data_IF_598563960629
#
_entry.id   IF_598563960629
#
_cell.length_a   1.000
_cell.length_b   1.000
_cell.length_c   1.000
_cell.angle_alpha   90.00
_cell.angle_beta   90.00
_cell.angle_gamma   90.00
#
_symmetry.space_group_name_H-M   'P 1'
#
loop_
_entity.id
_entity.type
_entity.pdbx_description
1 polymer ?
#
# COMPACT_ATOMS: atom_id res chain seq x y z
N UNK A 1 8.88 -0.12 31.53
CA UNK A 1 9.54 -1.19 31.49
C UNK A 1 10.78 -1.03 30.50
N UNK A 2 12.03 -0.88 31.04
CA UNK A 2 13.22 -0.82 30.22
C UNK A 2 13.28 -2.17 29.93
N UNK A 3 13.95 -2.50 28.05
CA UNK A 3 14.80 -3.51 27.56
C UNK A 3 16.03 -3.08 27.62
N UNK A 4 17.28 -4.43 27.24
CA UNK A 4 18.29 -4.49 27.55
C UNK A 4 19.14 -3.45 26.98
N UNK A 5 18.75 -2.48 26.30
CA UNK A 5 19.39 -1.59 25.26
C UNK A 5 19.46 -0.22 25.84
N UNK A 6 18.72 0.07 26.86
CA UNK A 6 19.03 1.72 27.56
C UNK A 6 17.56 2.40 27.17
N UNK A 7 17.12 1.97 25.92
CA UNK A 7 16.26 3.18 25.40
C UNK A 7 14.90 2.77 26.06
N UNK A 8 14.50 4.52 26.31
CA UNK A 8 13.03 4.21 26.90
C UNK A 8 11.95 4.51 25.50
N UNK A 9 11.87 3.45 25.47
CA UNK A 9 10.63 3.21 24.09
C UNK A 9 9.74 2.76 24.94
N UNK A 10 8.82 4.64 25.15
CA UNK A 10 7.46 4.46 25.71
C UNK A 10 6.45 3.99 25.09
N UNK A 11 5.14 3.19 25.22
CA UNK A 11 4.10 2.65 25.03
C UNK A 11 3.81 3.32 23.71
N UNK A 12 3.75 5.20 24.50
CA UNK A 12 3.14 6.17 23.37
C UNK A 12 3.30 5.99 21.86
N UNK A 13 5.62 6.15 22.04
CA UNK A 13 6.19 6.22 20.90
C UNK A 13 6.09 4.79 20.17
N UNK A 14 5.71 3.67 20.61
CA UNK A 14 5.42 2.47 20.22
C UNK A 14 4.00 2.23 19.45
N UNK A 15 3.11 3.44 20.19
CA UNK A 15 2.09 3.27 19.21
C UNK A 15 1.76 4.30 18.12
N UNK A 16 3.07 5.28 18.38
CA UNK A 16 3.00 6.34 17.15
C UNK A 16 3.64 5.56 16.09
N UNK A 17 4.64 4.84 16.32
CA UNK A 17 5.31 3.99 15.04
C UNK A 17 4.30 3.12 14.66
N UNK A 18 3.14 2.03 15.36
CA UNK A 18 1.94 1.19 15.00
C UNK A 18 1.17 2.32 14.17
N UNK A 19 0.59 3.78 14.05
CA UNK A 19 0.20 4.22 13.74
C UNK A 19 0.87 4.98 12.19
N UNK A 20 2.21 4.72 12.46
CA UNK A 20 2.60 5.57 11.47
C UNK A 20 2.74 4.33 10.02
N UNK A 21 2.71 3.06 10.70
CA UNK A 21 3.16 1.79 10.14
C UNK A 21 1.99 1.27 9.09
N UNK A 22 0.88 1.33 10.43
CA UNK A 22 -0.73 0.81 9.66
C UNK A 22 -1.61 2.21 9.06
N UNK A 23 -0.60 3.15 9.32
CA UNK A 23 -1.97 4.16 8.70
C UNK A 23 -3.14 4.09 9.31
N UNK A 24 -3.73 4.02 10.34
CA UNK A 24 -4.78 4.16 11.33
C UNK A 24 -4.47 4.71 12.03
N UNK A 25 -5.82 5.84 12.57
CA UNK A 25 -5.71 6.33 13.65
C UNK A 25 -5.39 5.39 15.08
N UNK A 26 -4.40 5.89 15.91
CA UNK A 26 -4.13 5.22 16.77
C UNK A 26 -5.80 5.30 17.53
N UNK A 27 -6.11 4.40 17.92
CA UNK A 27 -7.17 4.12 18.89
C UNK A 27 -7.30 4.61 20.24
N UNK A 28 -7.46 5.82 20.53
CA UNK A 28 -7.09 6.23 21.94
C UNK A 28 -8.51 7.27 22.14
N UNK A 29 -8.83 7.10 23.73
CA UNK A 29 -9.89 7.69 24.20
C UNK A 29 -10.46 8.35 23.58
N UNK A 30 -9.53 10.02 22.80
CA UNK A 30 -10.42 11.10 21.55
C UNK A 30 -10.88 10.86 20.54
N UNK A 31 -10.12 9.77 20.18
CA UNK A 31 -10.66 9.36 19.07
C UNK A 31 -11.74 8.75 19.04
N UNK A 32 -11.92 7.88 20.13
CA UNK A 32 -13.31 7.38 19.93
C UNK A 32 -14.94 8.41 20.71
N UNK A 33 -14.50 10.17 20.83
CA UNK A 33 -15.53 10.64 20.99
C UNK A 33 -15.60 11.29 19.70
N UNK A 34 -14.85 11.26 18.58
CA UNK A 34 -14.81 12.24 16.97
C UNK A 34 -16.00 11.34 16.48
N UNK A 35 -16.98 13.07 15.86
CA UNK A 35 -18.04 12.25 14.60
C UNK A 35 -17.53 11.53 13.69
N UNK A 36 -17.90 10.10 13.81
CA UNK A 36 -17.59 9.23 12.59
C UNK A 36 -17.48 9.56 11.45
N UNK A 37 -17.74 10.95 11.15
CA UNK A 37 -17.58 11.60 9.59
C UNK A 37 -16.15 12.15 9.10
N UNK A 38 -16.16 13.00 10.85
CA UNK A 38 -14.41 13.34 10.72
C UNK A 38 -13.94 12.29 11.14
N UNK A 39 -13.77 11.05 11.64
CA UNK A 39 -13.02 9.76 11.75
C UNK A 39 -12.98 8.78 10.43
N UNK A 40 -13.52 9.06 9.64
CA UNK A 40 -13.45 8.40 8.37
C UNK A 40 -12.39 9.00 7.44
N UNK A 41 -12.85 10.39 7.27
CA UNK A 41 -12.11 11.30 6.68
C UNK A 41 -10.70 12.08 6.97
N UNK A 42 -10.55 11.72 8.30
CA UNK A 42 -9.08 11.45 9.43
C UNK A 42 -8.06 10.08 8.77
N UNK A 43 -8.89 9.18 8.50
CA UNK A 43 -8.00 7.93 8.51
C UNK A 43 -7.50 8.25 6.78
N UNK A 44 -8.60 8.22 5.80
CA UNK A 44 -8.16 8.83 4.59
C UNK A 44 -7.27 9.83 4.25
N UNK A 45 -7.33 10.78 5.08
CA UNK A 45 -6.26 11.96 4.90
C UNK A 45 -4.79 11.26 5.73
N UNK A 46 -4.77 10.70 6.71
CA UNK A 46 -3.75 10.07 7.64
C UNK A 46 -2.90 9.18 6.44
N UNK A 47 -3.57 8.49 5.30
CA UNK A 47 -2.62 7.73 4.43
C UNK A 47 -3.54 7.79 3.17
N UNK A 48 -2.63 8.32 1.93
CA UNK A 48 -3.60 8.75 0.48
C UNK A 48 -2.52 7.40 -0.40
N UNK A 49 -3.24 6.67 -1.30
CA UNK A 49 -2.71 6.25 -1.96
C UNK A 49 -3.43 6.77 -3.33
N UNK A 50 -2.16 7.16 -3.84
CA UNK A 50 -2.54 7.83 -5.14
C UNK A 50 -1.75 7.07 -6.32
N UNK A 51 -2.34 6.91 -6.97
CA UNK A 51 -2.31 6.04 -8.58
C UNK A 51 -1.28 6.78 -9.09
N UNK A 52 -0.45 5.81 -10.70
CA UNK A 52 0.29 6.35 -11.41
C UNK A 52 -0.52 7.75 -11.81
N UNK A 53 0.01 8.73 -12.24
CA UNK A 53 -0.35 9.91 -12.79
C UNK A 53 0.36 10.55 -13.75
N UNK A 54 -0.49 10.46 -15.00
CA UNK A 54 -0.35 11.12 -16.18
C UNK A 54 -0.66 12.72 -16.38
N UNK A 55 0.82 13.36 -16.91
CA UNK A 55 -0.05 14.35 -17.01
C UNK A 55 -0.86 14.83 -18.46
N UNK A 56 -2.15 15.81 -18.99
CA UNK A 56 -2.94 15.49 -19.97
C UNK A 56 -1.72 16.80 -20.82
N UNK A 57 -1.14 17.27 -20.25
CA UNK A 57 -0.80 18.90 -20.86
C UNK A 57 1.15 18.85 -20.61
N UNK A 58 1.72 17.40 -20.35
CA UNK A 58 3.35 17.62 -20.22
C UNK A 58 3.33 16.00 -20.01
N UNK A 59 4.61 15.83 -20.38
CA UNK A 59 5.09 14.87 -20.62
C UNK A 59 5.42 13.82 -19.11
N UNK A 60 5.41 14.48 -18.07
CA UNK A 60 5.49 14.00 -16.80
C UNK A 60 4.17 13.04 -16.07
N UNK A 61 4.81 12.43 -16.29
CA UNK A 61 4.28 11.08 -15.26
C UNK A 61 5.23 10.88 -13.77
N UNK A 62 4.20 10.95 -12.76
CA UNK A 62 4.02 10.59 -11.50
C UNK A 62 4.29 8.91 -11.34
N UNK A 63 5.02 8.50 -10.90
CA UNK A 63 4.91 7.24 -10.06
C UNK A 63 3.60 6.91 -9.02
N UNK A 64 2.88 5.74 -9.06
CA UNK A 64 2.34 5.80 -7.64
C UNK A 64 3.10 5.70 -6.39
N UNK A 65 2.34 6.51 -4.77
CA UNK A 65 3.10 6.81 -4.34
C UNK A 65 1.90 6.94 -2.82
N UNK A 66 2.51 6.89 -2.12
CA UNK A 66 2.04 7.03 -0.29
C UNK A 66 2.32 8.56 0.04
N UNK A 67 1.21 9.35 0.79
CA UNK A 67 1.15 10.32 1.21
C UNK A 67 0.60 10.67 2.19
N UNK A 68 0.67 11.34 3.36
CA UNK A 68 -0.62 11.39 4.27
C UNK A 68 0.11 13.12 4.95
N UNK A 69 -1.12 13.20 5.56
CA UNK A 69 -1.37 14.41 5.92
C UNK A 69 -1.15 14.06 7.57
N UNK A 70 0.14 14.90 8.47
CA UNK A 70 0.36 15.39 9.96
C UNK A 70 -0.87 15.50 10.75
N UNK A 71 -1.74 16.63 10.34
CA UNK A 71 -2.66 17.18 11.11
C UNK A 71 -4.13 16.34 10.69
N UNK A 72 -3.99 15.34 10.08
CA UNK A 72 -5.30 14.59 9.37
C UNK A 72 -6.60 14.90 10.13
N UNK A 73 -6.79 14.34 11.18
CA UNK A 73 -8.00 14.76 11.68
C UNK A 73 -8.67 16.38 11.81
N UNK A 74 -7.58 17.28 12.30
CA UNK A 74 -7.54 18.80 12.86
C UNK A 74 -8.20 19.37 11.33
N UNK A 75 -7.62 18.76 10.01
CA UNK A 75 -7.71 18.73 8.67
C UNK A 75 -9.50 18.27 8.11
N UNK A 76 -9.49 17.15 8.79
CA UNK A 76 -10.44 16.19 9.32
C UNK A 76 -12.01 16.95 9.47
N UNK A 77 -12.01 17.51 10.79
CA UNK A 77 -12.83 18.50 11.38
C UNK A 77 -13.57 19.75 10.87
N UNK A 78 -12.14 20.40 9.80
CA UNK A 78 -12.26 21.88 9.23
C UNK A 78 -12.94 21.26 7.81
N UNK A 79 -12.78 20.28 7.10
CA UNK A 79 -13.16 20.10 6.18
C UNK A 79 -14.85 19.54 6.21
N UNK A 80 -15.11 18.57 7.30
CA UNK A 80 -16.51 18.59 7.28
C UNK A 80 -16.96 19.47 8.06
N UNK A 81 -16.66 20.72 8.50
CA UNK A 81 -17.62 21.83 9.31
C UNK A 81 -17.67 22.64 7.97
N UNK A 82 -16.86 22.50 7.00
CA UNK A 82 -16.90 23.26 5.77
C UNK A 82 -18.07 22.74 4.54
N UNK A 83 -18.80 21.23 5.11
CA UNK A 83 -19.45 20.86 4.49
C UNK A 83 -19.18 19.50 3.50
N UNK A 84 -17.75 19.35 3.37
CA UNK A 84 -17.42 18.02 3.13
C UNK A 84 -17.72 16.65 2.97
N UNK A 85 -18.05 16.07 2.14
CA UNK A 85 -18.97 14.46 2.81
C UNK A 85 -18.57 13.46 2.23
N UNK A 86 -17.93 12.22 2.62
CA UNK A 86 -17.95 11.32 1.77
C UNK A 86 -18.96 10.26 1.69
N UNK A 87 -19.39 9.87 -0.06
CA UNK A 87 -20.17 9.83 -0.65
C UNK A 87 -19.61 8.35 -1.59
N UNK A 88 -19.42 6.99 -0.71
CA UNK A 88 -19.00 5.97 -1.11
C UNK A 88 -19.73 5.34 -2.75
N UNK A 89 -20.89 5.48 -2.90
CA UNK A 89 -21.76 5.45 -3.86
C UNK A 89 -21.17 6.57 -5.05
N UNK A 90 -20.24 7.23 -4.79
CA UNK A 90 -20.06 8.41 -5.97
C UNK A 90 -18.57 8.22 -6.21
N UNK A 91 -17.52 6.64 -5.77
CA UNK A 91 -16.50 6.53 -5.90
C UNK A 91 -16.60 5.91 -7.22
N UNK A 92 -14.98 6.14 -7.69
CA UNK A 92 -14.62 5.91 -9.40
C UNK A 92 -13.77 5.38 -9.64
N UNK A 93 -12.72 5.29 -7.92
CA UNK A 93 -11.98 4.03 -8.07
C UNK A 93 -11.36 3.83 -6.46
N UNK A 94 -11.11 2.41 -6.08
CA UNK A 94 -10.37 1.72 -4.99
C UNK A 94 -9.35 1.53 -5.27
N UNK A 95 -8.58 2.08 -4.33
CA UNK A 95 -7.24 1.39 -3.79
C UNK A 95 -7.62 0.31 -2.62
N UNK A 96 -6.96 -1.06 -3.03
CA UNK A 96 -6.83 -1.91 -2.69
C UNK A 96 -5.59 -2.74 -2.32
N UNK A 97 -5.09 -3.11 -1.05
CA UNK A 97 -3.83 -3.50 -0.51
C UNK A 97 -4.03 -5.18 -1.60
N UNK A 98 -2.49 -5.31 -1.58
CA UNK A 98 -1.33 -6.47 -1.96
C UNK A 98 -1.57 -7.58 -1.93
N UNK A 99 -2.74 -8.33 -2.77
CA UNK A 99 -3.04 -9.84 -2.86
C UNK A 99 -2.25 -10.67 -1.63
N UNK A 100 -2.62 -10.90 -0.38
CA UNK A 100 -2.00 -11.97 0.64
C UNK A 100 -1.16 -11.30 1.34
N UNK A 101 -0.28 -9.83 1.14
CA UNK A 101 0.34 -9.28 1.78
C UNK A 101 -0.43 -8.43 2.78
N UNK A 102 0.11 -7.88 4.23
CA UNK A 102 -0.72 -7.63 5.11
C UNK A 102 -0.61 -5.70 4.90
N UNK A 103 -2.09 -5.32 5.02
CA UNK A 103 -2.12 -3.91 4.70
C UNK A 103 -0.76 -2.85 5.50
N UNK A 104 -0.77 -2.16 4.98
CA UNK A 104 0.59 -1.18 5.34
C UNK A 104 0.65 0.03 5.01
N UNK A 105 0.95 1.08 5.44
CA UNK A 105 0.81 2.25 5.31
C UNK A 105 1.79 2.78 3.87
N UNK A 106 2.49 1.67 3.79
CA UNK A 106 3.44 1.97 2.46
C UNK A 106 3.34 0.85 1.81
N UNK A 107 1.67 0.21 1.90
CA UNK A 107 1.59 -0.61 0.78
C UNK A 107 1.17 0.23 -0.75
N UNK A 108 1.58 -0.61 -1.99
CA UNK A 108 1.48 0.17 -3.21
C UNK A 108 0.03 -0.46 -3.86
N UNK A 109 -0.25 -1.56 -3.30
CA UNK A 109 -1.48 -2.09 -3.55
C UNK A 109 -1.99 -2.29 -5.59
N UNK A 110 -3.01 -2.00 -5.31
CA UNK A 110 -3.51 -1.90 -6.61
C UNK A 110 -4.89 -0.73 -6.93
N UNK A 111 -4.83 0.17 -7.74
CA UNK A 111 -6.41 0.58 -7.83
C UNK A 111 -6.95 -0.09 -8.62
N UNK A 112 -8.74 -0.22 -8.30
CA UNK A 112 -9.37 -1.24 -8.71
C UNK A 112 -10.39 -0.35 -9.54
N UNK A 113 -11.60 -0.17 -10.42
CA UNK A 113 -12.14 0.58 -11.12
C UNK A 113 -13.98 -0.17 -10.72
N UNK A 114 -14.64 0.24 -10.72
CA UNK A 114 -15.82 -0.85 -11.05
C UNK A 114 -16.21 -1.18 -12.51
N UNK A 115 -16.54 -2.75 -12.16
CA UNK A 115 -16.77 -3.67 -13.70
C UNK A 115 -18.29 -3.36 -14.15
N UNK A 116 -18.30 -3.73 -15.10
CA UNK A 116 -19.43 -2.98 -16.12
C UNK A 116 -21.07 -3.79 -14.95
N UNK A 117 -20.79 -4.60 -14.06
CA UNK A 117 -22.21 -4.06 -13.65
C UNK A 117 -22.04 -3.30 -12.02
N UNK A 118 -20.98 -2.95 -11.90
CA UNK A 118 -21.02 -1.87 -10.75
C UNK A 118 -20.34 -2.27 -9.79
N UNK A 119 -19.74 -3.36 -9.74
CA UNK A 119 -19.24 -3.90 -8.64
C UNK A 119 -17.90 -3.46 -8.48
N UNK A 120 -17.62 -3.86 -7.29
CA UNK A 120 -15.58 -3.72 -7.01
C UNK A 120 -14.71 -5.10 -7.24
N UNK A 121 -14.10 -5.19 -8.19
CA UNK A 121 -13.55 -6.79 -8.43
C UNK A 121 -12.35 -6.65 -7.50
N UNK A 122 -12.48 -8.00 -6.92
CA UNK A 122 -11.13 -8.52 -5.92
C UNK A 122 -9.91 -8.80 -7.16
N UNK A 123 -8.76 -7.93 -6.77
CA UNK A 123 -7.38 -8.18 -7.80
C UNK A 123 -7.51 -9.43 -8.05
N UNK A 124 -7.02 -9.70 -9.30
CA UNK A 124 -6.58 -11.36 -9.81
C UNK A 124 -5.36 -11.38 -9.27
N UNK A 125 -4.56 -12.44 -8.39
CA UNK A 125 -3.30 -13.06 -7.70
C UNK A 125 -2.13 -13.02 -9.29
N UNK A 126 -3.05 -13.12 -9.74
CA UNK A 126 -2.21 -13.70 -11.53
C UNK A 126 -1.75 -12.05 -12.57
N UNK A 127 -2.81 -11.27 -12.31
CA UNK A 127 -2.58 -10.15 -13.42
C UNK A 127 -1.52 -8.88 -12.19
N UNK A 128 -1.98 -9.13 -11.20
CA UNK A 128 -0.68 -8.31 -10.17
C UNK A 128 0.55 -9.08 -10.05
N UNK A 129 0.56 -10.27 -9.87
CA UNK A 129 2.38 -10.91 -9.93
C UNK A 129 2.53 -11.39 -11.06
N UNK A 130 2.19 -10.50 -12.42
CA UNK A 130 2.46 -10.43 -13.85
C UNK A 130 4.07 -10.83 -14.00
N UNK A 131 4.18 -12.13 -14.32
CA UNK A 131 5.37 -12.96 -14.70
C UNK A 131 5.98 -12.30 -16.02
N UNK A 132 5.18 -11.33 -16.73
CA UNK A 132 6.12 -10.73 -17.86
C UNK A 132 6.58 -9.64 -17.51
N UNK A 133 6.44 -9.02 -16.38
CA UNK A 133 7.21 -7.98 -15.91
C UNK A 133 8.38 -8.13 -15.34
N UNK A 134 8.43 -9.58 -15.43
CA UNK A 134 10.40 -9.73 -14.51
C UNK A 134 11.15 -9.57 -15.76
N UNK A 135 11.79 -8.49 -14.95
CA UNK A 135 13.34 -8.14 -16.21
C UNK A 135 14.83 -8.91 -15.29
N UNK A 136 15.09 -9.64 -16.10
CA UNK A 136 16.89 -10.26 -15.25
C UNK A 136 18.26 -9.42 -15.87
N UNK A 137 18.30 -8.75 -15.25
CA UNK A 137 20.05 -8.46 -15.44
C UNK A 137 21.22 -8.90 -14.66
N UNK A 138 22.56 -8.77 -15.55
CA UNK A 138 23.79 -8.94 -14.59
C UNK A 138 24.27 -8.10 -14.51
N UNK A 139 24.50 -7.83 -12.88
CA UNK A 139 25.63 -7.28 -11.75
C UNK A 139 26.87 -6.96 -12.33
N UNK A 140 27.71 -5.93 -12.39
CA UNK A 140 29.06 -5.78 -12.42
C UNK A 140 29.98 -6.88 -12.04
N UNK A 141 29.54 -7.98 -10.84
CA UNK A 141 30.34 -8.61 -10.08
C UNK A 141 29.94 -9.82 -10.99
N UNK A 142 29.14 -10.02 -11.81
CA UNK A 142 28.86 -11.43 -12.36
C UNK A 142 27.74 -12.10 -12.28
N UNK A 143 27.04 -11.56 -10.91
CA UNK A 143 25.68 -12.40 -10.26
C UNK A 143 24.67 -11.97 -11.60
N UNK A 144 23.66 -12.96 -12.00
CA UNK A 144 22.58 -12.36 -12.57
C UNK A 144 21.29 -12.22 -11.59
N UNK A 145 20.79 -10.86 -11.41
CA UNK A 145 19.68 -10.61 -10.92
C UNK A 145 17.68 -10.80 -11.58
N UNK A 146 17.23 -11.36 -11.62
CA UNK A 146 15.43 -11.06 -11.39
C UNK A 146 14.79 -10.07 -10.61
N UNK A 147 14.08 -9.42 -11.45
CA UNK A 147 13.16 -8.32 -10.78
C UNK A 147 11.83 -7.93 -10.93
N UNK A 148 11.18 -7.91 -10.30
CA UNK A 148 9.44 -7.76 -10.24
C UNK A 148 9.01 -6.27 -9.82
N UNK A 149 8.78 -6.12 -10.75
CA UNK A 149 7.89 -4.51 -9.82
C UNK A 149 7.59 -4.61 -8.72
N UNK A 150 7.08 -5.22 -8.36
CA UNK A 150 6.33 -5.48 -6.99
C UNK A 150 7.37 -5.51 -5.53
N UNK A 151 8.22 -5.13 -5.91
CA UNK A 151 9.58 -5.82 -5.09
C UNK A 151 10.20 -6.31 -4.77
N UNK A 152 10.04 -7.62 -5.40
CA UNK A 152 10.77 -9.75 -5.47
C UNK A 152 11.88 -8.87 -6.13
N UNK A 153 12.82 -9.62 -5.97
CA UNK A 153 14.35 -10.33 -6.65
C UNK A 153 14.61 -11.36 -6.02
N UNK A 154 15.56 -11.85 -6.89
CA UNK A 154 16.41 -13.29 -7.04
C UNK A 154 17.45 -13.12 -7.73
N UNK A 155 18.48 -13.85 -6.89
CA UNK A 155 20.06 -13.55 -7.55
C UNK A 155 20.20 -14.70 -7.49
N UNK A 156 20.82 -14.99 -8.95
CA UNK A 156 21.66 -16.56 -8.92
C UNK A 156 22.84 -16.41 -9.81
N UNK A 157 23.76 -17.47 -9.82
CA UNK A 157 24.82 -17.45 -11.05
C UNK A 157 24.38 -17.61 -12.36
N UNK A 158 23.64 -17.94 -12.88
CA UNK A 158 22.99 -17.96 -14.04
C UNK A 158 21.28 -16.96 -14.34
N UNK A 159 21.55 -16.31 -15.97
CA UNK A 159 20.17 -15.99 -15.78
C UNK A 159 18.93 -16.89 -15.80
N UNK A 160 18.81 -18.20 -15.99
CA UNK A 160 17.99 -19.37 -16.21
C UNK A 160 17.43 -19.04 -14.37
N UNK A 161 18.74 -19.56 -13.83
CA UNK A 161 18.32 -19.61 -12.21
C UNK A 161 18.11 -18.56 -11.95
N UNK A 162 18.39 -16.96 -12.28
CA UNK A 162 17.62 -15.95 -11.32
C UNK A 162 16.10 -15.81 -11.43
N UNK A 163 15.89 -16.03 -12.91
CA UNK A 163 14.63 -16.19 -13.41
C UNK A 163 13.44 -17.15 -12.70
N UNK A 164 13.75 -18.31 -12.32
CA UNK A 164 13.59 -19.76 -12.19
C UNK A 164 13.11 -19.43 -10.86
N UNK A 165 14.11 -18.96 -9.58
CA UNK A 165 13.93 -18.20 -8.32
C UNK A 165 12.98 -17.42 -7.96
N UNK A 166 12.90 -16.25 -9.06
CA UNK A 166 12.10 -15.58 -9.27
C UNK A 166 10.64 -15.93 -9.81
N UNK A 167 10.35 -17.05 -10.38
CA UNK A 167 9.16 -17.36 -10.70
C UNK A 167 8.44 -18.16 -9.19
N UNK A 168 9.48 -19.27 -8.95
CA UNK A 168 9.05 -20.10 -7.28
C UNK A 168 8.27 -19.10 -6.61
N UNK A 169 9.21 -17.79 -6.56
CA UNK A 169 8.63 -16.72 -5.31
C UNK A 169 7.35 -16.74 -5.96
N UNK A 170 6.91 -16.15 -7.22
CA UNK A 170 5.48 -15.46 -7.88
C UNK A 170 4.51 -16.45 -7.21
N UNK A 171 4.58 -17.52 -8.01
CA UNK A 171 3.93 -18.58 -7.99
C UNK A 171 3.60 -18.78 -6.20
N UNK A 172 4.43 -18.97 -5.34
CA UNK A 172 4.11 -19.29 -3.81
C UNK A 172 3.30 -17.73 -3.54
N UNK A 173 3.34 -16.70 -3.74
CA UNK A 173 3.14 -15.25 -3.41
C UNK A 173 1.63 -15.56 -3.89
N UNK A 174 1.03 -16.00 -4.89
CA UNK A 174 0.19 -16.20 -5.73
C UNK A 174 -0.75 -17.12 -5.31
N UNK A 175 -0.12 -18.38 -4.77
CA UNK A 175 -0.66 -19.72 -4.31
C UNK A 175 -1.07 -18.73 -2.54
N UNK A 176 -0.28 -18.23 -1.98
CA UNK A 176 -0.86 -17.57 -0.62
C UNK A 176 -2.42 -16.40 -0.90
N UNK A 177 -1.88 -15.95 -1.86
CA UNK A 177 -3.03 -15.04 -2.11
C UNK A 177 -4.25 -15.67 -2.75
N UNK A 178 -4.19 -16.65 -3.49
CA UNK A 178 -5.76 -17.57 -3.05
C UNK A 178 -6.32 -18.08 -2.07
N UNK A 179 -5.49 -18.41 -1.46
CA UNK A 179 -5.72 -18.92 -0.40
C UNK A 179 -6.13 -18.38 0.98
N UNK A 180 -5.65 -16.95 1.09
CA UNK A 180 -6.42 -16.13 1.89
C UNK A 180 -7.58 -15.26 1.21
N UNK A 181 -8.19 -15.33 0.00
CA UNK A 181 -9.30 -14.60 -0.54
C UNK A 181 -10.65 -15.62 -0.19
#
# INVERSE_FOLDING_TARGET
MKNDAGQLVTPEFLALIEQALSGKLAESAESERLDPEVKALAEELSVIHLPEWQSPTGPRTAEPTVTGIKQATRVAEYLVKRGVRMHPELEEIRWVATPGGPPGAFDTGVHITKDENGEWPAPDPESFYDIDKVEVTKTDDGIWIAIHPRGLSFEAASKTEAYAGLVDQLRERIEQARGNQ
#
